data_IF_038105837653
#
_entry.id   IF_038105837653
#
_cell.length_a   1.000
_cell.length_b   1.000
_cell.length_c   1.000
_cell.angle_alpha   90.00
_cell.angle_beta   90.00
_cell.angle_gamma   90.00
#
_symmetry.space_group_name_H-M   'P 1'
#
loop_
_entity.id
_entity.type
_entity.pdbx_description
1 polymer ?
#
# COMPACT_ATOMS: atom_id res chain seq x y z
N UNK A 1 18.39 -32.85 24.34
CA UNK A 1 18.18 -32.07 24.59
C UNK A 1 18.94 -31.14 23.20
N UNK A 2 17.93 -30.05 23.13
CA UNK A 2 17.45 -29.27 21.82
C UNK A 2 18.93 -28.14 21.42
N UNK A 3 19.51 -28.61 20.56
CA UNK A 3 20.78 -26.98 20.55
C UNK A 3 20.19 -25.70 19.96
N UNK A 4 19.60 -25.06 20.36
CA UNK A 4 18.91 -23.67 19.64
C UNK A 4 20.01 -22.66 18.81
N UNK A 5 20.11 -23.23 18.16
CA UNK A 5 20.40 -21.96 17.00
C UNK A 5 19.75 -20.74 17.40
N UNK A 6 20.14 -19.60 18.32
CA UNK A 6 20.34 -18.46 18.38
C UNK A 6 21.27 -17.48 17.40
N UNK A 7 20.49 -16.39 16.32
CA UNK A 7 21.27 -15.94 15.36
C UNK A 7 20.67 -14.36 16.12
N UNK A 8 21.32 -13.20 16.34
CA UNK A 8 21.40 -12.37 16.86
C UNK A 8 21.14 -11.45 15.41
N UNK A 9 20.16 -10.88 14.65
CA UNK A 9 20.45 -9.47 14.46
C UNK A 9 21.17 -8.78 13.70
N UNK A 10 20.94 -8.67 12.18
CA UNK A 10 21.88 -7.78 11.75
C UNK A 10 20.51 -6.43 11.75
N UNK A 11 21.70 -5.06 11.99
CA UNK A 11 21.05 -3.93 11.80
C UNK A 11 21.24 -3.54 10.34
N UNK A 12 19.75 -3.34 9.84
CA UNK A 12 19.86 -2.65 8.48
C UNK A 12 20.34 -1.02 8.49
N UNK A 13 21.30 -0.77 8.14
CA UNK A 13 22.11 0.51 8.22
C UNK A 13 21.46 0.86 6.77
N UNK A 14 20.03 1.89 7.11
CA UNK A 14 19.76 2.73 6.36
C UNK A 14 20.73 3.54 6.03
N UNK A 15 20.77 2.86 4.30
CA UNK A 15 21.85 4.20 3.42
C UNK A 15 21.21 5.12 3.17
N UNK A 16 21.34 6.63 2.99
CA UNK A 16 20.34 7.65 2.61
C UNK A 16 20.77 7.83 1.03
N UNK A 17 19.27 7.66 0.46
CA UNK A 17 19.04 8.89 -1.18
C UNK A 17 19.34 9.99 -0.47
N UNK A 18 20.14 10.87 -1.35
CA UNK A 18 20.83 12.33 -1.84
C UNK A 18 19.57 13.00 -1.51
N UNK A 19 18.97 14.01 -0.97
CA UNK A 19 18.45 15.39 -1.09
C UNK A 19 18.57 16.00 -2.53
N UNK A 20 17.52 16.03 -3.53
CA UNK A 20 17.86 17.21 -4.52
C UNK A 20 16.99 18.20 -3.93
N UNK A 21 17.79 19.40 -4.19
CA UNK A 21 17.01 21.19 -3.41
C UNK A 21 16.06 21.10 -4.92
N UNK A 22 14.84 21.48 -4.18
CA UNK A 22 13.77 22.84 -5.01
C UNK A 22 13.32 23.23 -5.83
N UNK A 23 12.22 22.66 -6.09
CA UNK A 23 11.40 23.98 -6.58
C UNK A 23 9.48 23.66 -6.24
N UNK A 24 9.60 24.51 -5.13
CA UNK A 24 8.66 25.45 -5.61
C UNK A 24 7.15 25.38 -5.48
N UNK A 25 5.91 25.73 -4.20
CA UNK A 25 4.79 25.93 -4.78
C UNK A 25 4.03 25.74 -3.59
N UNK A 26 3.72 27.02 -2.32
CA UNK A 26 2.81 26.82 -1.61
C UNK A 26 1.18 26.84 -1.62
N UNK A 27 0.40 26.71 -0.88
CA UNK A 27 -0.68 26.47 -0.50
C UNK A 27 -2.08 25.84 -1.53
N UNK A 28 -2.12 24.50 -0.73
CA UNK A 28 -3.44 23.86 -1.51
C UNK A 28 -4.08 22.94 -0.32
N UNK A 29 -4.13 23.38 1.11
CA UNK A 29 -5.54 22.64 1.50
C UNK A 29 -6.68 23.18 1.19
N UNK A 30 -7.60 22.18 1.53
CA UNK A 30 -9.01 22.40 0.68
C UNK A 30 -9.29 21.63 -0.90
N UNK A 31 -9.35 20.54 -0.91
CA UNK A 31 -9.72 20.27 -2.43
C UNK A 31 -8.95 19.07 -2.64
N UNK A 32 -7.44 18.45 -2.26
CA UNK A 32 -6.95 17.51 -2.83
C UNK A 32 -7.43 16.50 -2.44
N UNK A 33 -8.25 15.91 -2.34
CA UNK A 33 -8.55 14.53 -2.76
C UNK A 33 -8.95 13.76 -3.94
N UNK A 34 -9.03 14.58 -4.50
CA UNK A 34 -9.43 14.09 -5.70
C UNK A 34 -7.88 14.06 -6.83
N UNK A 35 -7.03 14.69 -6.48
CA UNK A 35 -6.35 15.11 -7.01
C UNK A 35 -5.07 13.67 -7.39
N UNK A 36 -5.03 13.07 -9.12
CA UNK A 36 -4.03 12.25 -8.91
C UNK A 36 -2.77 12.33 -8.73
N UNK A 37 -2.11 11.18 -8.39
CA UNK A 37 -0.42 11.42 -7.47
C UNK A 37 0.53 11.79 -8.42
N UNK A 38 1.21 12.26 -8.00
CA UNK A 38 2.45 12.18 -9.00
C UNK A 38 3.03 11.51 -8.71
N UNK A 39 4.42 10.90 -9.44
CA UNK A 39 5.11 9.62 -9.32
C UNK A 39 5.60 9.32 -8.40
N UNK A 40 6.58 10.78 -8.01
CA UNK A 40 7.17 10.76 -6.77
C UNK A 40 6.51 10.40 -5.76
N UNK A 41 5.50 10.64 -5.31
CA UNK A 41 4.36 10.01 -4.27
C UNK A 41 3.87 8.20 -4.31
N UNK A 42 3.54 7.62 -5.67
CA UNK A 42 3.54 6.73 -6.30
C UNK A 42 5.07 5.76 -6.08
N UNK A 43 6.21 6.35 -5.88
CA UNK A 43 7.56 5.78 -5.91
C UNK A 43 7.77 5.58 -4.51
N UNK A 44 7.52 6.29 -3.63
CA UNK A 44 7.66 6.14 -2.02
C UNK A 44 6.33 5.58 -1.46
N UNK A 45 5.23 5.14 -2.41
CA UNK A 45 4.27 4.45 -1.64
C UNK A 45 4.59 2.81 -2.30
N UNK A 46 4.95 2.78 -3.57
CA UNK A 46 5.63 1.30 -3.84
C UNK A 46 6.49 1.05 -3.39
N UNK A 47 7.27 1.87 -2.59
CA UNK A 47 8.98 1.18 -1.48
C UNK A 47 8.57 0.88 -0.46
N UNK A 48 7.28 1.43 0.30
CA UNK A 48 6.46 0.96 1.34
C UNK A 48 5.83 -0.20 1.64
N UNK A 49 5.07 -0.64 0.50
CA UNK A 49 4.47 -1.61 0.50
C UNK A 49 5.11 -2.77 -0.18
N UNK A 50 6.79 -2.97 0.21
CA UNK A 50 7.79 -4.11 -0.06
C UNK A 50 8.10 -4.57 1.22
N UNK A 51 7.31 -5.39 1.50
CA UNK A 51 6.90 -5.86 2.57
C UNK A 51 8.02 -7.58 2.72
N UNK A 52 7.97 -8.36 3.83
CA UNK A 52 8.57 -9.32 3.80
C UNK A 52 7.43 -10.71 3.62
N UNK A 53 6.40 -10.46 3.24
CA UNK A 53 5.56 -11.34 2.68
C UNK A 53 5.13 -11.34 1.43
N UNK A 54 5.33 -12.55 0.52
CA UNK A 54 5.54 -12.25 -1.00
C UNK A 54 4.33 -11.99 -1.49
N UNK A 55 3.06 -12.72 -0.99
CA UNK A 55 1.42 -12.57 -1.14
C UNK A 55 1.09 -11.57 -1.21
N UNK A 56 1.29 -10.49 0.13
CA UNK A 56 0.85 -9.35 0.23
C UNK A 56 1.51 -8.38 -1.26
N UNK A 57 2.93 -8.44 -1.27
CA UNK A 57 3.73 -7.58 -2.40
C UNK A 57 2.95 -8.00 -4.20
N UNK A 58 2.36 -9.43 -4.06
CA UNK A 58 1.80 -9.57 -5.22
C UNK A 58 0.02 -9.12 -5.92
N UNK A 59 -0.47 -8.63 -4.10
CA UNK A 59 -1.50 -8.09 -4.60
C UNK A 59 -1.33 -6.60 -4.56
N UNK A 60 -0.25 -6.37 -4.02
CA UNK A 60 0.12 -4.95 -4.29
C UNK A 60 0.99 -4.48 -5.77
N UNK A 61 1.72 -5.63 -6.33
CA UNK A 61 2.08 -5.23 -7.48
C UNK A 61 1.00 -4.96 -8.07
N UNK A 62 0.17 -6.23 -8.47
CA UNK A 62 -1.35 -6.09 -9.16
C UNK A 62 -2.37 -4.73 -9.17
N UNK A 63 -2.18 -4.46 -7.80
CA UNK A 63 -3.44 -3.46 -7.22
C UNK A 63 -2.68 -2.07 -8.36
N UNK A 64 -1.17 -1.74 -8.30
CA UNK A 64 -0.30 -0.91 -8.81
C UNK A 64 -0.43 -0.54 -10.85
N UNK A 65 -0.13 -1.77 -10.85
CA UNK A 65 -0.03 -2.40 -12.36
C UNK A 65 -1.45 -1.83 -12.90
N UNK A 66 -2.84 -1.82 -12.60
CA UNK A 66 -4.19 -1.41 -12.64
C UNK A 66 -4.49 -0.14 -12.44
N UNK A 67 -4.18 0.37 -11.43
CA UNK A 67 -4.41 1.63 -10.75
C UNK A 67 -3.51 2.84 -10.85
N UNK A 68 -2.71 2.65 -11.11
CA UNK A 68 -1.41 3.58 -10.87
C UNK A 68 -1.80 4.65 -11.80
N UNK A 69 -1.61 4.48 -13.11
CA UNK A 69 -2.83 5.99 -13.65
C UNK A 69 -4.43 6.83 -13.05
N UNK A 70 -4.94 5.88 -12.22
CA UNK A 70 -6.16 6.34 -11.91
C UNK A 70 -5.97 6.70 -9.92
N UNK A 71 -5.04 6.47 -9.27
CA UNK A 71 -4.47 6.93 -8.41
C UNK A 71 -4.68 7.90 -7.65
N UNK A 72 -5.56 8.50 -6.89
CA UNK A 72 -5.64 9.80 -6.31
C UNK A 72 -4.83 10.12 -4.93
N UNK A 73 -4.89 11.17 -4.27
CA UNK A 73 -4.20 11.72 -3.36
C UNK A 73 -4.98 10.88 -2.07
N UNK A 74 -6.39 10.50 -2.39
CA UNK A 74 -7.43 9.94 -1.28
C UNK A 74 -7.02 8.80 -1.41
N UNK A 75 -7.06 8.13 -2.12
CA UNK A 75 -6.81 6.46 -2.38
C UNK A 75 -5.29 6.66 -1.87
N UNK A 76 -4.32 7.10 -1.90
CA UNK A 76 -3.03 6.99 -1.26
C UNK A 76 -3.11 7.28 0.36
N UNK A 77 -3.98 8.07 0.47
CA UNK A 77 -3.84 8.10 2.18
C UNK A 77 -4.60 7.03 2.71
N UNK A 78 -5.58 6.45 2.44
CA UNK A 78 -6.47 4.81 2.58
C UNK A 78 -5.20 3.46 2.61
N UNK A 79 -4.49 3.78 1.53
CA UNK A 79 -3.59 2.57 1.36
C UNK A 79 -2.20 3.33 2.52
N UNK A 80 -2.09 4.74 2.65
CA UNK A 80 -1.44 4.97 3.92
C UNK A 80 -1.62 3.96 5.38
N UNK A 81 -2.93 4.03 5.18
CA UNK A 81 -3.57 3.20 6.80
C UNK A 81 -3.48 2.18 6.81
N UNK A 82 -3.82 1.34 5.36
CA UNK A 82 -3.32 -0.06 5.99
C UNK A 82 -2.39 -0.60 5.65
N UNK A 83 -0.99 0.40 5.29
CA UNK A 83 0.65 0.18 5.21
C UNK A 83 0.94 0.45 6.73
N UNK A 84 0.01 0.64 7.67
CA UNK A 84 0.17 0.99 8.85
C UNK A 84 -0.16 -0.31 10.10
N UNK A 85 -0.95 -1.07 9.34
CA UNK A 85 -1.03 -2.34 10.15
C UNK A 85 0.01 -3.49 9.86
N UNK A 86 0.09 -4.64 10.42
CA UNK A 86 0.72 -5.75 10.34
C UNK A 86 0.43 -6.31 8.91
N UNK A 87 1.68 -6.69 8.32
CA UNK A 87 1.36 -8.11 7.29
C UNK A 87 0.27 -9.00 7.64
N UNK A 88 0.23 -9.64 8.05
CA UNK A 88 -0.88 -10.89 8.90
C UNK A 88 -2.23 -10.23 8.66
N UNK A 89 -2.33 -9.05 9.37
CA UNK A 89 -3.76 -8.19 8.99
C UNK A 89 -4.04 -7.77 7.70
N UNK A 90 -3.20 -7.42 7.22
CA UNK A 90 -3.04 -6.38 6.33
C UNK A 90 -4.26 -7.71 5.21
N UNK A 91 -3.16 -9.17 5.55
CA UNK A 91 -2.97 -9.83 3.95
C UNK A 91 -5.11 -10.60 4.96
N UNK A 92 -5.15 -10.70 6.04
CA UNK A 92 -6.52 -11.09 6.48
C UNK A 92 -7.74 -10.47 6.38
N UNK A 93 -7.26 -9.13 6.10
CA UNK A 93 -8.83 -7.88 5.23
C UNK A 93 -8.59 -7.83 3.63
N UNK A 94 -7.35 -8.61 3.25
CA UNK A 94 -7.60 -8.80 1.86
C UNK A 94 -8.32 -10.01 1.19
N UNK A 95 -7.92 -10.76 2.08
CA UNK A 95 -8.44 -12.58 2.01
C UNK A 95 -10.50 -12.78 2.59
N UNK A 96 -10.93 -11.33 2.44
CA UNK A 96 -12.20 -10.97 3.21
C UNK A 96 -12.41 -11.59 4.87
N UNK A 97 -11.26 -12.45 5.43
CA UNK A 97 -10.88 -13.06 6.79
C UNK A 97 -11.64 -11.80 7.94
N UNK A 98 -11.03 -10.61 7.72
CA UNK A 98 -11.40 -9.64 8.81
C UNK A 98 -12.25 -8.42 7.92
N UNK A 99 -13.02 -7.69 8.29
CA UNK A 99 -13.82 -6.53 8.06
C UNK A 99 -12.91 -5.63 8.32
N UNK A 100 -12.81 -3.97 7.85
CA UNK A 100 -11.96 -2.96 8.67
C UNK A 100 -12.92 -2.59 9.43
N UNK A 101 -13.07 -2.38 10.57
CA UNK A 101 -13.96 -1.62 11.80
C UNK A 101 -12.95 -0.77 12.57
N UNK A 102 -13.50 0.50 12.86
CA UNK A 102 -13.07 1.36 13.72
C UNK A 102 -12.24 2.54 12.52
N UNK A 103 -10.85 2.72 13.08
CA UNK A 103 -9.71 3.65 12.36
C UNK A 103 -10.16 3.04 11.12
N UNK A 104 -10.43 2.24 10.29
CA UNK A 104 -10.02 1.47 9.45
C UNK A 104 -11.90 1.37 8.68
N UNK A 105 -12.58 1.87 8.95
CA UNK A 105 -13.54 2.04 8.35
C UNK A 105 -13.82 3.72 7.83
N UNK A 106 -13.04 3.80 7.66
CA UNK A 106 -12.84 5.18 6.73
C UNK A 106 -12.93 4.76 5.31
N UNK A 107 -14.13 6.12 4.68
CA UNK A 107 -14.49 5.69 3.26
C UNK A 107 -13.14 5.79 2.64
N UNK A 108 -12.05 6.39 2.33
CA UNK A 108 -10.56 6.08 1.49
C UNK A 108 -10.28 4.68 1.95
N UNK A 109 -10.27 4.24 2.96
CA UNK A 109 -9.66 2.46 3.37
C UNK A 109 -10.17 1.73 2.54
N UNK A 110 -11.92 1.77 2.54
CA UNK A 110 -12.81 1.06 2.28
C UNK A 110 -12.95 1.44 1.00
N UNK A 111 -12.72 1.91 0.35
CA UNK A 111 -12.51 2.50 -1.37
C UNK A 111 -11.42 1.88 -1.79
N UNK A 112 -10.41 1.97 -1.33
CA UNK A 112 -9.05 1.34 -1.94
C UNK A 112 -9.03 0.08 -1.47
N UNK A 113 -9.58 -0.86 -0.23
CA UNK A 113 -9.95 -2.22 -0.17
C UNK A 113 -10.87 -2.97 -1.28
N UNK A 114 -12.06 -2.05 -1.71
CA UNK A 114 -12.67 -2.15 -2.31
C UNK A 114 -12.03 -2.63 -3.96
N UNK A 115 -10.83 -2.08 -4.15
CA UNK A 115 -10.38 -1.79 -5.68
C UNK A 115 -9.28 -2.86 -5.34
N UNK A 116 -8.30 -3.38 -4.25
CA UNK A 116 -7.31 -4.05 -3.73
C UNK A 116 -8.67 -5.59 -4.30
N UNK A 117 -9.46 -5.65 -3.82
CA UNK A 117 -10.07 -6.46 -3.37
C UNK A 117 -11.23 -6.96 -4.97
N UNK A 118 -10.94 -5.86 -5.84
CA UNK A 118 -11.49 -6.22 -7.38
C UNK A 118 -10.62 -7.50 -7.58
N UNK A 119 -11.17 -8.50 -7.57
CA UNK A 119 -10.53 -9.72 -8.80
C UNK A 119 -10.78 -9.22 -10.31
N UNK A 120 -9.87 -9.33 -10.85
CA UNK A 120 -9.76 -9.27 -12.21
C UNK A 120 -11.18 -10.03 -12.41
N UNK A 121 -12.22 -9.39 -12.86
CA UNK A 121 -13.57 -10.14 -13.45
C UNK A 121 -12.95 -11.04 -14.24
N UNK A 122 -12.70 -12.47 -14.26
CA UNK A 122 -12.86 -13.82 -14.73
C UNK A 122 -13.10 -12.80 -16.14
N UNK A 123 -12.32 -13.29 -17.40
CA UNK A 123 -12.81 -13.22 -18.56
C UNK A 123 -13.45 -13.97 -18.69
N UNK A 124 -14.87 -13.93 -19.23
CA UNK A 124 -16.38 -14.91 -19.26
C UNK A 124 -15.14 -16.47 -19.68
N UNK A 125 -15.37 -17.70 -18.78
CA UNK A 125 -14.61 -18.34 -19.38
C UNK A 125 -15.77 -19.04 -20.72
N UNK A 126 -15.18 -18.50 -21.69
CA UNK A 126 -16.31 -19.53 -23.20
C UNK A 126 -15.95 -20.59 -23.01
N UNK A 127 -16.69 -21.34 -22.33
CA UNK A 127 -16.99 -23.03 -23.12
C UNK A 127 -16.42 -23.32 -24.69
#
# INVERSE_FOLDING_TARGET
>A
MNRSLAAPVVPALQEAVPSGPSSSGPRGSCGAGDALLDSTALSRLRWRCRRGLLENDLFIERFFKRHEAALTVRHAAGLQQLMDLADNDLLDLLLRRREPEGALAAPEVIDVLGMLRERPAAAPQRD
#
